data_IF_223722256233
#
_entry.id   IF_223722256233
#
_cell.length_a   1.000
_cell.length_b   1.000
_cell.length_c   1.000
_cell.angle_alpha   90.00
_cell.angle_beta   90.00
_cell.angle_gamma   90.00
#
_symmetry.space_group_name_H-M   'P 1'
#
loop_
_entity.id
_entity.type
_entity.pdbx_description
1 polymer ?
#
# COMPACT_ATOMS: atom_id res chain seq x y z
N UNK A 1 24.20 9.72 -42.49
CA UNK A 1 23.73 7.79 -42.63
C UNK A 1 22.62 7.94 -41.72
N UNK A 2 21.31 8.20 -42.21
CA UNK A 2 20.68 7.52 -43.00
C UNK A 2 19.06 8.72 -43.23
N UNK A 3 18.97 8.59 -44.51
CA UNK A 3 17.78 9.50 -45.06
C UNK A 3 16.55 9.39 -44.39
N UNK A 4 16.11 10.97 -44.63
CA UNK A 4 14.48 11.16 -44.29
C UNK A 4 13.42 10.31 -44.60
N UNK A 5 12.75 9.62 -43.87
CA UNK A 5 11.23 9.26 -44.27
C UNK A 5 9.99 10.42 -44.39
N UNK A 6 9.69 10.96 -45.28
CA UNK A 6 8.92 11.79 -45.84
C UNK A 6 7.44 11.51 -45.07
N UNK A 7 7.11 12.18 -43.60
CA UNK A 7 5.79 12.12 -42.82
C UNK A 7 4.82 12.93 -44.01
N UNK A 8 4.46 12.17 -45.02
CA UNK A 8 2.62 12.42 -45.82
C UNK A 8 1.78 12.62 -44.58
N UNK A 9 1.39 14.07 -44.08
CA UNK A 9 0.07 14.26 -43.37
C UNK A 9 -0.80 14.05 -44.34
N UNK A 10 -1.52 13.46 -43.60
CA UNK A 10 -3.20 13.41 -44.13
C UNK A 10 -4.17 12.92 -43.21
N UNK A 11 -5.03 14.13 -42.98
CA UNK A 11 -5.86 13.94 -42.46
C UNK A 11 -7.08 13.76 -43.51
N UNK A 12 -8.02 13.07 -43.28
CA UNK A 12 -9.68 13.63 -42.93
C UNK A 12 -10.22 12.99 -41.85
N UNK A 13 -11.30 13.27 -41.43
CA UNK A 13 -12.37 12.89 -40.76
C UNK A 13 -13.03 12.71 -39.50
N UNK A 14 -13.27 13.64 -38.74
CA UNK A 14 -14.42 13.71 -37.50
C UNK A 14 -15.06 12.60 -37.97
N UNK A 15 -14.60 11.41 -36.93
CA UNK A 15 -15.89 10.36 -36.13
C UNK A 15 -15.73 11.19 -34.49
N UNK A 16 -16.69 11.01 -33.95
CA UNK A 16 -16.38 11.43 -32.90
C UNK A 16 -15.92 10.00 -31.91
N UNK A 17 -14.65 10.15 -31.72
CA UNK A 17 -14.27 9.22 -30.92
C UNK A 17 -14.66 9.49 -29.31
N UNK A 18 -16.04 8.81 -28.87
CA UNK A 18 -16.04 8.58 -28.00
C UNK A 18 -14.99 8.14 -26.62
N UNK A 19 -14.10 8.73 -25.73
CA UNK A 19 -13.61 8.77 -24.98
C UNK A 19 -14.15 7.26 -24.23
N UNK A 20 -13.80 6.28 -24.66
CA UNK A 20 -14.18 4.85 -23.93
C UNK A 20 -13.27 5.35 -22.86
N UNK A 21 -13.47 5.57 -21.61
CA UNK A 21 -12.54 5.74 -20.50
C UNK A 21 -12.09 4.92 -19.65
N UNK A 22 -10.82 4.13 -20.34
CA UNK A 22 -10.05 3.37 -20.37
C UNK A 22 -10.26 2.64 -18.48
N UNK A 23 -10.73 1.46 -18.23
CA UNK A 23 -10.99 1.22 -17.28
C UNK A 23 -10.57 -0.22 -17.18
N UNK A 24 -9.20 -0.04 -18.30
CA UNK A 24 -8.23 -0.91 -17.79
C UNK A 24 -7.87 -0.83 -16.82
N UNK A 25 -8.14 -0.16 -15.30
CA UNK A 25 -7.38 -0.78 -14.29
C UNK A 25 -6.82 -2.09 -13.69
N UNK A 26 -5.61 -2.34 -14.31
CA UNK A 26 -5.14 -3.42 -13.90
C UNK A 26 -5.31 -3.69 -12.81
N UNK A 27 -6.28 -4.55 -12.25
CA UNK A 27 -6.32 -5.06 -11.04
C UNK A 27 -5.85 -6.04 -10.83
N UNK A 28 -4.48 -5.58 -10.17
CA UNK A 28 -3.52 -5.98 -9.48
C UNK A 28 -4.67 -6.98 -8.39
N UNK A 29 -4.72 -8.06 -8.55
CA UNK A 29 -5.65 -9.15 -8.23
C UNK A 29 -5.70 -9.49 -6.86
N UNK A 30 -6.51 -8.49 -6.22
CA UNK A 30 -6.03 -8.70 -4.62
C UNK A 30 -7.30 -9.74 -4.28
N UNK A 31 -6.56 -10.42 -3.42
CA UNK A 31 -7.28 -11.90 -2.71
C UNK A 31 -8.15 -11.44 -2.24
N UNK A 32 -9.57 -11.63 -2.77
CA UNK A 32 -11.11 -11.08 -1.73
C UNK A 32 -10.60 -11.87 -0.30
N UNK A 33 -11.20 -11.13 1.03
CA UNK A 33 -10.97 -12.27 2.00
C UNK A 33 -11.97 -12.42 2.17
N UNK A 34 -12.60 -13.88 2.73
CA UNK A 34 -13.85 -14.78 2.98
C UNK A 34 -14.55 -13.65 3.72
N UNK A 35 -13.77 -12.95 4.64
CA UNK A 35 -15.12 -11.34 5.29
C UNK A 35 -14.77 -10.16 4.56
N UNK A 36 -16.34 -9.38 3.91
CA UNK A 36 -15.30 -7.78 3.55
C UNK A 36 -15.73 -7.08 4.88
N UNK A 37 -14.67 -6.45 4.94
CA UNK A 37 -14.46 -5.90 5.67
C UNK A 37 -14.60 -3.91 5.25
N UNK A 38 -15.33 -3.31 5.62
CA UNK A 38 -15.18 -1.58 5.09
C UNK A 38 -14.71 -0.48 5.79
N UNK A 39 -14.87 0.63 5.50
CA UNK A 39 -13.88 1.54 6.13
C UNK A 39 -12.27 1.89 5.33
N UNK A 40 -11.98 2.53 6.48
CA UNK A 40 -10.67 3.03 6.04
C UNK A 40 -9.64 1.66 6.20
N UNK A 41 -10.24 1.24 8.05
CA UNK A 41 -9.43 -0.12 8.33
C UNK A 41 -9.30 -1.30 7.35
N UNK A 42 -10.88 -1.47 6.81
CA UNK A 42 -10.94 -2.51 6.17
C UNK A 42 -10.49 -2.47 5.04
N UNK A 43 -10.35 -1.39 4.83
CA UNK A 43 -9.33 -1.28 3.28
C UNK A 43 -7.67 -1.51 3.11
N UNK A 44 -7.41 -1.35 4.79
CA UNK A 44 -5.45 -1.38 4.82
C UNK A 44 -5.77 -3.12 4.92
N UNK A 45 -6.70 -3.78 6.19
CA UNK A 45 -6.95 -4.92 6.24
C UNK A 45 -6.66 -5.84 5.28
N UNK A 46 -7.58 -5.75 4.04
CA UNK A 46 -8.14 -6.08 2.95
C UNK A 46 -6.91 -6.13 1.85
N UNK A 47 -6.07 -5.24 1.88
CA UNK A 47 -4.43 -5.36 1.24
C UNK A 47 -3.55 -5.66 1.83
N UNK A 48 -3.11 -5.71 2.94
CA UNK A 48 -2.88 -6.57 3.92
C UNK A 48 -2.87 -8.46 3.84
N UNK A 49 -4.09 -8.21 3.54
CA UNK A 49 -4.51 -9.59 3.72
C UNK A 49 -3.80 -10.21 2.06
N UNK A 50 -4.45 -9.75 1.31
CA UNK A 50 -4.20 -9.64 0.08
C UNK A 50 -2.30 -9.42 -0.59
N UNK A 51 -1.58 -8.79 0.54
CA UNK A 51 -0.25 -9.00 0.36
C UNK A 51 0.45 -10.28 0.72
N UNK A 52 -0.34 -10.84 2.31
CA UNK A 52 0.28 -12.00 3.03
C UNK A 52 -0.31 -13.14 2.15
N UNK A 53 -1.00 -13.35 1.83
CA UNK A 53 -1.84 -14.08 0.64
C UNK A 53 -0.92 -14.91 -0.14
N UNK A 54 -0.41 -13.79 -1.18
CA UNK A 54 0.29 -14.01 -2.37
C UNK A 54 1.75 -14.48 -1.85
N UNK A 55 2.27 -13.98 -0.45
CA UNK A 55 3.75 -14.39 -0.15
C UNK A 55 3.56 -15.11 0.98
N UNK A 56 2.17 -16.62 1.04
CA UNK A 56 2.29 -17.02 1.67
C UNK A 56 2.75 -16.97 3.06
N UNK A 57 2.70 -16.07 4.23
CA UNK A 57 2.88 -15.47 5.28
C UNK A 57 1.87 -14.89 6.11
N UNK A 58 0.65 -15.50 6.16
CA UNK A 58 -0.65 -15.29 6.92
C UNK A 58 -0.02 -15.34 8.23
N UNK A 59 0.93 -16.56 8.67
CA UNK A 59 0.62 -17.28 10.03
C UNK A 59 2.11 -16.16 10.70
N UNK A 60 2.71 -15.78 10.41
CA UNK A 60 3.67 -14.44 10.65
C UNK A 60 3.20 -13.28 11.08
N UNK A 61 2.49 -12.99 9.66
CA UNK A 61 1.71 -11.55 10.00
C UNK A 61 0.94 -11.50 11.50
N UNK A 62 -0.23 -12.73 10.99
CA UNK A 62 -0.44 -12.44 12.56
C UNK A 62 -0.11 -12.60 14.12
N UNK A 63 0.86 -13.52 14.25
CA UNK A 63 1.84 -13.17 15.23
C UNK A 63 2.45 -11.98 15.11
N UNK A 64 2.90 -10.74 14.16
CA UNK A 64 3.80 -9.48 14.29
C UNK A 64 2.49 -8.60 15.03
N UNK A 65 1.55 -8.71 14.33
CA UNK A 65 -0.20 -7.76 14.66
C UNK A 65 -0.32 -7.59 16.20
N UNK A 66 -0.61 -9.04 16.49
CA UNK A 66 -0.58 -9.47 17.84
C UNK A 66 0.85 -8.74 19.03
N UNK A 67 1.48 -8.91 18.26
CA UNK A 67 3.19 -8.76 19.53
C UNK A 67 3.06 -6.51 19.59
N UNK A 68 2.64 -6.04 18.03
CA UNK A 68 2.68 -5.03 18.12
C UNK A 68 1.27 -4.68 18.67
N UNK A 69 0.51 -5.04 18.86
CA UNK A 69 -0.48 -4.32 19.54
C UNK A 69 -0.53 -4.45 21.08
N UNK A 70 0.09 -5.79 21.41
CA UNK A 70 0.19 -5.63 22.74
C UNK A 70 1.96 -4.46 23.47
N UNK A 71 2.59 -4.31 22.43
CA UNK A 71 3.89 -3.34 22.12
C UNK A 71 3.34 -2.13 22.50
N UNK A 72 2.06 -1.55 21.52
CA UNK A 72 1.28 -0.02 21.90
C UNK A 72 0.44 -0.04 22.85
N UNK A 73 0.05 -1.09 23.65
CA UNK A 73 -0.67 -1.23 24.55
C UNK A 73 0.13 -1.14 25.94
N UNK A 74 1.41 -1.25 26.04
CA UNK A 74 2.48 -1.51 27.42
C UNK A 74 3.36 0.05 27.33
N UNK A 75 3.68 0.75 26.26
CA UNK A 75 4.73 1.60 26.00
C UNK A 75 3.11 2.94 25.81
N UNK A 76 3.25 3.56 27.06
CA UNK A 76 2.01 4.92 26.98
C UNK A 76 2.91 5.63 26.02
N UNK A 77 4.34 6.09 26.13
CA UNK A 77 5.29 7.27 25.57
C UNK A 77 4.88 7.03 24.38
N UNK A 78 4.97 6.04 23.33
CA UNK A 78 4.94 5.24 22.29
C UNK A 78 3.53 6.00 21.60
N UNK A 79 2.75 5.60 22.29
CA UNK A 79 1.15 6.12 21.58
C UNK A 79 1.21 7.42 21.48
N UNK A 80 1.61 8.69 23.21
CA UNK A 80 1.54 9.81 23.10
C UNK A 80 2.88 10.46 21.74
N UNK A 81 3.85 9.65 21.35
CA UNK A 81 4.53 10.16 20.73
C UNK A 81 3.68 9.87 19.18
N UNK A 82 2.87 9.45 18.83
CA UNK A 82 1.90 9.03 17.52
C UNK A 82 0.93 9.88 17.23
N UNK A 83 0.10 9.67 18.73
CA UNK A 83 -1.05 11.06 18.46
C UNK A 83 -0.35 12.86 18.66
N UNK A 84 0.94 13.06 19.30
CA UNK A 84 1.63 14.20 19.19
C UNK A 84 1.62 14.76 17.77
N UNK A 85 0.86 16.14 17.20
CA UNK A 85 0.71 16.88 16.15
C UNK A 85 2.08 17.56 16.01
N UNK A 86 2.92 17.62 16.82
CA UNK A 86 3.82 18.78 16.92
C UNK A 86 5.12 18.29 16.25
N UNK A 87 5.08 16.65 16.25
CA UNK A 87 6.26 16.37 15.60
C UNK A 87 6.38 15.82 13.92
N UNK A 88 7.11 16.19 13.74
CA UNK A 88 7.20 16.15 12.00
C UNK A 88 7.05 14.67 11.63
N UNK A 89 6.40 14.65 10.75
CA UNK A 89 5.69 13.51 9.97
C UNK A 89 6.86 12.37 9.68
N UNK A 90 7.94 12.92 9.04
CA UNK A 90 8.84 12.48 8.07
C UNK A 90 9.68 11.83 9.28
N UNK A 91 10.14 12.66 10.73
CA UNK A 91 11.01 12.11 11.93
C UNK A 91 10.05 10.91 12.24
N UNK A 92 8.26 10.81 12.76
CA UNK A 92 7.55 9.79 13.00
C UNK A 92 7.57 8.52 12.29
N UNK A 93 7.91 8.53 10.53
CA UNK A 93 7.96 7.78 9.51
C UNK A 93 9.18 6.83 9.34
N UNK A 94 10.56 8.09 9.90
CA UNK A 94 11.78 7.32 10.24
C UNK A 94 11.88 6.30 11.48
N UNK A 95 11.39 7.01 12.59
CA UNK A 95 11.54 6.17 13.81
C UNK A 95 10.44 4.89 13.97
N UNK A 96 9.33 5.00 13.24
CA UNK A 96 8.37 3.78 12.89
C UNK A 96 9.03 2.69 11.84
N UNK A 97 9.98 3.00 10.94
CA UNK A 97 10.80 2.37 9.84
C UNK A 97 12.11 1.74 11.02
N UNK A 98 12.44 2.66 11.82
CA UNK A 98 13.61 1.88 12.81
C UNK A 98 13.24 0.93 13.70
N UNK A 99 11.88 0.65 13.98
CA UNK A 99 11.31 0.14 15.29
C UNK A 99 10.70 -0.96 14.72
N UNK A 100 10.43 -1.31 13.43
CA UNK A 100 10.24 -2.21 12.51
C UNK A 100 11.06 -2.72 12.04
N UNK A 101 12.14 -2.86 11.63
CA UNK A 101 13.70 -2.88 11.70
C UNK A 101 14.04 -3.77 13.11
N UNK A 102 13.65 -3.01 14.01
CA UNK A 102 14.35 -3.40 15.55
C UNK A 102 13.73 -5.15 15.89
N UNK A 103 12.21 -4.95 15.38
CA UNK A 103 11.27 -5.98 16.06
C UNK A 103 11.54 -6.88 14.74
N UNK A 104 12.17 -7.27 13.63
CA UNK A 104 11.66 -8.43 12.50
C UNK A 104 10.74 -8.58 12.02
N UNK A 105 10.13 -7.34 11.78
CA UNK A 105 8.57 -7.78 11.00
C UNK A 105 8.56 -8.35 9.78
N UNK A 106 7.72 -8.34 9.23
CA UNK A 106 7.36 -9.16 7.87
C UNK A 106 6.93 -8.31 6.69
N UNK A 107 7.65 -8.09 6.12
CA UNK A 107 7.60 -7.93 4.59
C UNK A 107 6.25 -6.96 4.44
N UNK A 108 5.22 -7.47 4.43
CA UNK A 108 4.03 -7.16 4.32
C UNK A 108 3.59 -6.17 5.73
N UNK A 109 3.65 -6.48 6.92
CA UNK A 109 3.81 -5.38 8.09
C UNK A 109 4.64 -4.16 7.80
N UNK A 110 5.65 -4.57 7.12
CA UNK A 110 6.85 -3.32 7.53
C UNK A 110 6.36 -2.03 5.99
N UNK A 111 5.64 -2.89 5.29
CA UNK A 111 5.14 -1.75 4.13
C UNK A 111 3.91 -0.76 4.69
N UNK A 112 2.63 -1.40 6.05
CA UNK A 112 1.80 -0.91 6.08
C UNK A 112 2.50 -0.23 6.76
N UNK A 113 3.21 0.27 8.00
CA UNK A 113 3.74 0.91 8.61
C UNK A 113 4.72 1.95 8.20
N UNK A 114 5.12 2.34 6.55
CA UNK A 114 5.97 2.88 5.84
C UNK A 114 5.77 4.11 5.93
#
# INVERSE_FOLDING_TARGET
FRSPCSVKMATPRLGLLVRNFSSSAIRQEMVKPPIQIFGLDGRYATALFSGASKMKALDSVEKDLINLQAQMKKDVKLNDYLINPSIQKTVKVEAIKFAAKQTNMSAPVANLLS
#
